data_IF_147986962920
#
_entry.id   IF_147986962920
#
_cell.length_a   1.000
_cell.length_b   1.000
_cell.length_c   1.000
_cell.angle_alpha   90.00
_cell.angle_beta   90.00
_cell.angle_gamma   90.00
#
_symmetry.space_group_name_H-M   'P 1'
#
loop_
_entity.id
_entity.type
_entity.pdbx_description
1 polymer ?
#
# COMPACT_ATOMS: atom_id res chain seq x y z
N UNK A 1 82.14 -26.42 -36.82
CA UNK A 1 81.69 -25.66 -35.08
C UNK A 1 80.51 -24.80 -36.08
N UNK A 2 79.43 -24.63 -35.52
CA UNK A 2 78.18 -24.14 -35.80
C UNK A 2 77.79 -23.53 -34.45
N UNK A 3 77.44 -22.03 -34.24
CA UNK A 3 77.03 -21.24 -33.65
C UNK A 3 75.72 -21.23 -33.43
N UNK A 4 75.17 -21.58 -32.53
CA UNK A 4 73.51 -21.61 -32.08
C UNK A 4 73.09 -20.26 -31.74
N UNK A 5 72.47 -19.39 -31.95
CA UNK A 5 71.76 -18.17 -31.40
C UNK A 5 70.53 -18.10 -30.86
N UNK A 6 70.42 -18.24 -29.45
CA UNK A 6 69.12 -18.18 -28.94
C UNK A 6 68.38 -17.36 -28.70
N UNK A 7 67.56 -16.86 -29.44
CA UNK A 7 66.64 -15.09 -29.51
C UNK A 7 65.81 -15.72 -28.07
N UNK A 8 65.77 -14.94 -27.14
CA UNK A 8 64.33 -14.89 -25.98
C UNK A 8 63.54 -13.67 -26.59
N UNK A 9 62.25 -14.52 -26.51
CA UNK A 9 61.07 -13.28 -26.89
C UNK A 9 60.41 -12.88 -25.70
N UNK A 10 60.57 -12.29 -25.05
CA UNK A 10 60.05 -11.78 -23.69
C UNK A 10 58.91 -10.86 -24.46
N UNK A 11 57.67 -11.94 -24.01
CA UNK A 11 56.56 -11.31 -24.40
C UNK A 11 56.00 -10.37 -23.09
N UNK A 12 55.67 -9.35 -22.83
CA UNK A 12 55.07 -8.29 -22.22
C UNK A 12 53.77 -8.32 -22.20
N UNK A 13 52.84 -9.05 -20.55
CA UNK A 13 51.63 -8.79 -20.74
C UNK A 13 51.31 -7.93 -19.65
N UNK A 14 50.69 -6.79 -20.64
CA UNK A 14 49.76 -5.95 -20.48
C UNK A 14 48.32 -6.02 -19.58
N UNK A 15 48.28 -6.13 -17.96
CA UNK A 15 47.22 -6.54 -17.42
C UNK A 15 46.38 -4.97 -17.92
N UNK A 16 45.42 -4.83 -17.86
CA UNK A 16 44.18 -3.79 -18.19
C UNK A 16 43.56 -4.15 -16.86
N UNK A 17 44.09 -3.46 -15.83
CA UNK A 17 42.87 -3.73 -14.50
C UNK A 17 41.87 -2.53 -14.97
N UNK A 18 40.59 -3.17 -15.93
CA UNK A 18 39.30 -2.07 -15.49
C UNK A 18 38.47 -1.87 -14.19
N UNK A 19 39.24 -0.80 -13.53
CA UNK A 19 38.56 -0.25 -12.76
C UNK A 19 37.31 -0.09 -12.84
N UNK A 20 35.73 -0.85 -13.32
CA UNK A 20 34.58 -0.67 -12.62
C UNK A 20 34.43 0.35 -11.84
N UNK A 21 34.85 1.48 -11.60
CA UNK A 21 34.07 2.20 -10.89
C UNK A 21 32.51 2.38 -10.79
N UNK A 22 31.84 1.52 -9.82
CA UNK A 22 30.24 1.82 -9.41
C UNK A 22 30.92 3.14 -9.10
N UNK A 23 29.71 3.64 -9.85
CA UNK A 23 29.15 5.08 -9.67
C UNK A 23 27.91 4.66 -8.95
N UNK A 24 28.10 4.87 -7.75
CA UNK A 24 27.01 4.95 -6.32
C UNK A 24 26.16 6.53 -6.45
N UNK A 25 25.16 6.42 -7.06
CA UNK A 25 24.26 7.55 -7.07
C UNK A 25 24.17 7.66 -5.90
N UNK A 26 24.48 9.08 -5.63
CA UNK A 26 24.04 9.52 -4.52
C UNK A 26 22.73 10.03 -4.37
N UNK A 27 22.19 9.11 -3.37
CA UNK A 27 20.41 9.65 -3.37
C UNK A 27 20.37 11.21 -3.02
N UNK A 28 19.67 11.98 -3.65
CA UNK A 28 20.10 13.28 -3.41
C UNK A 28 18.30 13.10 -2.77
N UNK A 29 18.92 13.36 -1.13
CA UNK A 29 17.63 13.85 -0.28
C UNK A 29 17.02 15.01 -0.63
N UNK A 30 15.64 14.69 -0.24
CA UNK A 30 14.66 15.69 -0.96
C UNK A 30 14.86 16.96 -0.21
N UNK A 31 14.24 18.27 -0.35
CA UNK A 31 14.63 19.38 0.72
C UNK A 31 13.22 18.89 1.75
N UNK A 32 13.30 20.16 2.70
CA UNK A 32 12.54 20.03 3.78
C UNK A 32 11.67 21.24 3.07
N UNK A 33 10.41 20.77 3.65
CA UNK A 33 9.15 21.28 3.25
C UNK A 33 9.29 22.93 3.78
N UNK A 34 9.05 23.77 3.17
CA UNK A 34 9.08 25.12 2.79
C UNK A 34 8.02 25.38 4.26
N UNK A 35 8.40 26.31 4.99
CA UNK A 35 8.00 27.23 6.21
C UNK A 35 6.99 28.55 5.42
N UNK A 36 5.89 28.19 5.55
CA UNK A 36 4.96 28.65 5.12
C UNK A 36 3.64 29.17 6.22
N UNK A 37 3.61 29.64 7.37
CA UNK A 37 2.67 30.02 8.38
C UNK A 37 1.19 30.38 8.35
N UNK A 38 0.49 30.09 8.29
CA UNK A 38 -0.93 30.72 8.48
C UNK A 38 -1.34 30.84 9.50
N UNK A 39 -1.66 31.74 10.67
CA UNK A 39 -2.51 32.03 11.87
C UNK A 39 -3.97 31.73 12.16
N UNK A 40 -4.39 30.85 13.09
CA UNK A 40 -6.10 30.95 13.23
C UNK A 40 -6.14 30.94 14.63
N UNK A 41 -7.30 31.42 14.98
CA UNK A 41 -7.51 32.07 16.38
C UNK A 41 -8.48 30.99 16.72
N UNK A 42 -8.20 30.17 17.76
CA UNK A 42 -9.61 29.43 18.23
C UNK A 42 -9.23 29.75 20.01
N UNK A 43 -10.87 30.31 20.31
CA UNK A 43 -10.96 30.14 21.27
C UNK A 43 -10.15 31.56 22.25
N UNK A 44 -9.97 32.51 21.06
CA UNK A 44 -9.35 33.98 21.77
C UNK A 44 -7.56 33.68 21.58
N UNK A 45 -7.30 32.46 21.61
CA UNK A 45 -5.84 31.87 21.29
C UNK A 45 -5.18 32.20 20.17
N UNK A 46 -4.45 32.45 19.29
CA UNK A 46 -3.65 32.54 18.44
C UNK A 46 -2.56 31.32 18.53
N UNK A 47 -3.01 30.42 16.92
CA UNK A 47 -2.15 29.13 16.74
C UNK A 47 -1.62 29.18 15.17
N UNK A 48 -0.15 29.40 15.20
CA UNK A 48 0.35 29.43 14.18
C UNK A 48 0.89 28.18 13.49
N UNK A 49 -0.19 27.62 12.05
CA UNK A 49 0.60 26.35 11.74
C UNK A 49 1.25 26.55 10.30
N UNK A 50 2.60 26.46 10.18
CA UNK A 50 3.72 26.90 9.06
C UNK A 50 3.46 25.62 7.98
N UNK A 51 2.86 24.65 8.25
CA UNK A 51 2.90 23.76 6.94
C UNK A 51 0.72 23.59 6.30
N UNK A 52 0.04 24.02 6.82
CA UNK A 52 -0.94 23.75 6.35
C UNK A 52 -1.66 23.93 4.86
N UNK A 53 -0.52 24.92 3.98
CA UNK A 53 -0.35 24.23 2.77
C UNK A 53 -0.28 23.04 1.99
N UNK A 54 0.04 22.04 2.60
CA UNK A 54 0.32 20.47 2.64
C UNK A 54 -0.65 20.22 2.60
N UNK A 55 -1.63 20.63 2.54
CA UNK A 55 -3.19 19.72 3.04
C UNK A 55 -3.87 20.03 1.33
N UNK A 56 -3.63 20.82 0.81
CA UNK A 56 -4.00 21.05 -0.44
C UNK A 56 -3.18 20.00 -1.60
N UNK A 57 -4.09 18.98 -1.74
CA UNK A 57 -3.29 18.11 -2.63
C UNK A 57 -3.45 18.68 -4.27
N UNK A 58 -3.93 19.86 -4.41
CA UNK A 58 -4.26 20.17 -6.29
C UNK A 58 -2.94 21.08 -6.14
N UNK A 59 -2.31 21.39 -5.61
CA UNK A 59 -1.28 22.38 -5.48
C UNK A 59 -0.41 21.71 -6.04
N UNK A 60 -0.02 21.87 -7.26
CA UNK A 60 1.47 21.20 -7.86
C UNK A 60 2.51 20.97 -7.21
N UNK A 61 3.31 21.65 -6.36
CA UNK A 61 4.39 22.45 -5.56
C UNK A 61 4.52 21.40 -4.78
N UNK A 62 3.17 21.27 -3.77
CA UNK A 62 2.92 20.28 -2.49
C UNK A 62 3.39 18.54 -3.31
N UNK A 63 2.30 18.47 -4.28
CA UNK A 63 2.48 17.02 -4.83
C UNK A 63 3.96 16.81 -5.60
N UNK A 64 4.16 17.58 -5.87
CA UNK A 64 6.10 17.44 -6.49
C UNK A 64 6.45 17.20 -5.24
N UNK A 65 6.96 17.47 -4.19
CA UNK A 65 7.29 17.21 -2.74
C UNK A 65 7.16 16.20 -2.24
N UNK A 66 5.75 16.20 -2.03
CA UNK A 66 5.65 14.61 -1.47
C UNK A 66 6.20 13.38 -2.41
N UNK A 67 6.00 13.60 -3.88
CA UNK A 67 6.57 12.81 -4.73
C UNK A 67 8.24 12.53 -4.78
N UNK A 68 8.63 13.58 -4.51
CA UNK A 68 9.84 13.54 -4.24
C UNK A 68 10.72 12.64 -2.71
N UNK A 69 9.66 13.53 -1.83
CA UNK A 69 9.85 12.04 -0.42
C UNK A 69 9.69 10.77 -0.75
N UNK A 70 8.57 10.52 -1.57
CA UNK A 70 8.21 8.79 -1.75
C UNK A 70 9.44 8.06 -2.30
N UNK A 71 9.97 8.72 -3.57
CA UNK A 71 10.94 8.32 -4.45
C UNK A 71 12.09 8.56 -3.42
N UNK A 72 12.75 9.17 -3.22
CA UNK A 72 13.78 9.08 -2.06
C UNK A 72 13.75 7.89 -1.00
N UNK A 73 12.48 8.08 -0.12
CA UNK A 73 12.44 6.80 0.61
C UNK A 73 12.18 5.15 -0.22
N UNK A 74 11.90 5.29 -0.97
CA UNK A 74 11.33 4.26 -1.59
C UNK A 74 13.59 3.45 -2.44
N UNK A 75 14.55 4.29 -2.68
CA UNK A 75 15.67 4.28 -3.36
C UNK A 75 16.24 3.63 -2.28
N UNK A 76 16.14 4.30 -0.83
CA UNK A 76 16.91 4.23 0.01
C UNK A 76 16.46 2.98 1.16
N UNK A 77 15.18 2.64 0.77
CA UNK A 77 14.66 1.28 1.40
C UNK A 77 15.24 -0.09 0.49
N UNK A 78 15.22 0.25 -0.86
CA UNK A 78 14.99 -0.64 -1.83
C UNK A 78 17.53 -0.87 -2.12
N UNK A 79 17.60 -0.16 -1.79
CA UNK A 79 19.28 -0.18 -1.39
C UNK A 79 19.41 -0.99 -0.07
N UNK A 80 18.77 -1.69 0.64
CA UNK A 80 19.06 -2.38 1.72
C UNK A 80 19.08 -3.60 1.63
N UNK A 81 19.90 -4.43 1.92
CA UNK A 81 20.02 -5.53 1.26
C UNK A 81 19.22 -6.83 2.19
N UNK A 82 19.00 -6.36 3.13
CA UNK A 82 17.77 -7.03 4.14
C UNK A 82 16.13 -7.03 3.45
N UNK A 83 15.94 -6.11 2.36
CA UNK A 83 15.05 -5.39 1.74
C UNK A 83 13.87 -6.76 1.31
N UNK A 84 14.84 -7.76 0.23
CA UNK A 84 14.37 -8.64 -0.77
C UNK A 84 14.36 -10.00 0.39
N UNK A 85 14.98 -10.32 1.19
CA UNK A 85 14.70 -11.33 2.30
C UNK A 85 13.46 -11.48 2.81
N UNK A 86 13.34 -10.08 3.46
CA UNK A 86 12.05 -9.72 4.40
C UNK A 86 10.98 -9.84 3.72
N UNK A 87 10.81 -9.35 2.56
CA UNK A 87 10.07 -9.35 1.51
C UNK A 87 9.40 -10.79 0.92
N UNK A 88 10.53 -11.37 0.96
CA UNK A 88 10.08 -12.53 0.72
C UNK A 88 9.05 -13.64 1.74
N UNK A 89 10.03 -13.42 3.06
CA UNK A 89 9.54 -14.02 3.83
C UNK A 89 7.64 -13.69 4.36
N UNK A 90 7.93 -12.12 4.25
CA UNK A 90 6.42 -11.84 4.59
C UNK A 90 5.18 -11.92 3.66
N UNK A 91 6.09 -12.33 2.31
CA UNK A 91 5.18 -12.95 1.03
C UNK A 91 4.68 -14.49 0.91
N UNK A 92 5.58 -14.88 1.16
CA UNK A 92 5.65 -16.41 2.07
C UNK A 92 4.03 -16.85 2.93
N UNK A 93 4.58 -15.71 4.17
CA UNK A 93 3.33 -16.03 5.09
C UNK A 93 2.18 -15.31 4.95
N UNK A 94 1.90 -14.54 4.11
CA UNK A 94 0.67 -13.94 3.74
C UNK A 94 0.10 -14.74 2.85
N UNK A 95 0.72 -15.35 1.63
CA UNK A 95 0.33 -16.13 0.90
C UNK A 95 -0.05 -17.46 1.47
N UNK A 96 0.68 -18.29 2.88
CA UNK A 96 0.20 -19.59 3.13
C UNK A 96 -1.24 -19.67 3.40
N UNK A 97 -1.52 -18.49 3.76
CA UNK A 97 -3.77 -18.66 3.93
C UNK A 97 -4.35 -18.28 3.22
N UNK A 98 -5.43 -19.63 2.60
CA UNK A 98 -6.31 -19.98 1.95
C UNK A 98 -6.91 -18.66 2.04
N UNK A 99 -7.65 -17.76 2.53
CA UNK A 99 -7.89 -17.08 3.36
C UNK A 99 -7.89 -16.20 4.64
N UNK A 100 -8.15 -14.32 4.60
CA UNK A 100 -7.89 -13.91 5.72
C UNK A 100 -9.31 -13.35 5.90
N UNK A 101 -9.88 -13.72 7.26
CA UNK A 101 -10.70 -13.12 7.92
C UNK A 101 -10.76 -11.68 8.97
N UNK A 102 -11.35 -10.91 8.90
CA UNK A 102 -11.32 -10.18 9.73
C UNK A 102 -13.06 -8.90 10.03
N UNK A 103 -12.70 -8.28 11.06
CA UNK A 103 -13.69 -7.44 11.67
C UNK A 103 -15.08 -8.22 11.88
N UNK A 104 -14.98 -9.54 12.57
CA UNK A 104 -16.25 -10.58 12.57
C UNK A 104 -17.20 -9.88 13.59
N UNK A 105 -18.30 -9.66 13.67
CA UNK A 105 -19.29 -9.36 14.11
C UNK A 105 -20.35 -10.38 14.20
N UNK A 106 -20.78 -11.12 16.22
CA UNK A 106 -21.99 -11.82 16.15
C UNK A 106 -23.43 -11.06 16.21
N UNK A 107 -24.27 -11.31 15.53
CA UNK A 107 -25.47 -10.56 16.08
C UNK A 107 -26.74 -11.67 15.44
N UNK A 108 -27.16 -11.70 16.67
CA UNK A 108 -28.75 -12.35 16.32
C UNK A 108 -28.36 -14.20 15.55
N UNK A 109 -26.75 -14.71 16.51
CA UNK A 109 -26.60 -15.84 15.69
C UNK A 109 -26.21 -16.08 14.41
N UNK A 110 -25.67 -14.76 13.98
CA UNK A 110 -25.34 -14.60 12.40
C UNK A 110 -24.16 -13.82 12.62
N UNK A 111 -22.88 -14.53 11.69
CA UNK A 111 -21.49 -14.22 11.71
C UNK A 111 -21.35 -13.32 10.55
N UNK A 112 -21.09 -12.05 10.78
CA UNK A 112 -20.65 -11.15 9.59
C UNK A 112 -19.37 -11.27 9.66
N UNK A 113 -18.52 -10.88 8.28
CA UNK A 113 -16.99 -10.48 8.21
C UNK A 113 -16.67 -10.28 7.11
N UNK A 114 -15.39 -9.65 7.28
CA UNK A 114 -15.06 -9.30 5.98
C UNK A 114 -14.18 -10.30 5.57
N UNK A 115 -14.15 -11.23 4.54
CA UNK A 115 -13.16 -11.94 3.96
C UNK A 115 -12.54 -11.41 2.62
N UNK A 116 -11.23 -11.85 2.33
CA UNK A 116 -10.29 -11.77 1.20
C UNK A 116 -9.63 -13.17 0.79
N UNK A 117 -9.85 -13.40 0.11
CA UNK A 117 -9.23 -14.78 -0.48
C UNK A 117 -7.63 -14.83 -0.58
N UNK A 118 -7.10 -15.84 -1.17
CA UNK A 118 -5.73 -15.74 -1.86
C UNK A 118 -5.36 -15.20 -2.91
N UNK A 119 -6.47 -15.29 -3.76
CA UNK A 119 -6.09 -15.18 -5.35
C UNK A 119 -7.05 -13.54 -5.60
N UNK A 120 -7.66 -12.90 -4.07
CA UNK A 120 -8.01 -11.62 -4.17
C UNK A 120 -7.29 -10.27 -3.53
N UNK A 121 -7.47 -9.54 -3.77
CA UNK A 121 -7.01 -8.20 -3.25
C UNK A 121 -7.94 -7.25 -2.76
N UNK A 122 -8.73 -7.33 -2.36
CA UNK A 122 -9.73 -6.82 -1.37
C UNK A 122 -11.32 -7.77 -0.74
N UNK A 123 -10.83 -7.55 0.52
CA UNK A 123 -12.04 -7.84 1.13
C UNK A 123 -13.51 -7.55 1.23
N UNK A 124 -14.20 -9.01 0.57
CA UNK A 124 -15.85 -8.85 0.33
C UNK A 124 -16.49 -8.82 2.16
N UNK A 125 -17.84 -8.72 1.91
CA UNK A 125 -18.27 -8.81 2.97
C UNK A 125 -18.81 -10.01 3.00
N UNK A 126 -19.12 -10.91 4.18
CA UNK A 126 -19.96 -12.28 3.85
C UNK A 126 -20.48 -12.54 5.60
N UNK A 127 -21.51 -13.13 5.08
CA UNK A 127 -22.60 -13.84 6.33
C UNK A 127 -22.76 -15.49 6.49
N UNK A 128 -22.83 -15.96 7.18
CA UNK A 128 -23.51 -17.06 7.91
C UNK A 128 -24.12 -17.19 8.84
N UNK A 129 -25.13 -18.56 9.25
CA UNK A 129 -25.60 -18.68 10.54
C UNK A 129 -24.63 -19.31 11.15
N UNK A 130 -24.84 -19.04 12.80
CA UNK A 130 -23.26 -19.15 13.19
C UNK A 130 -21.98 -19.39 12.74
N UNK A 131 -21.74 -20.09 13.36
CA UNK A 131 -19.80 -20.77 12.51
C UNK A 131 -19.80 -21.49 11.60
N UNK A 132 -20.65 -22.74 11.75
CA UNK A 132 -20.74 -23.92 10.67
C UNK A 132 -21.89 -23.67 9.71
N UNK A 133 -22.81 -22.31 9.72
CA UNK A 133 -23.66 -22.21 8.52
C UNK A 133 -22.50 -22.30 7.14
N UNK A 134 -23.30 -21.91 5.93
CA UNK A 134 -23.20 -21.94 4.59
C UNK A 134 -22.96 -20.09 4.55
N UNK A 135 -21.78 -20.12 4.37
CA UNK A 135 -21.39 -19.09 3.65
C UNK A 135 -22.14 -17.66 2.26
N UNK A 136 -22.30 -16.78 2.66
CA UNK A 136 -23.21 -16.14 1.46
C UNK A 136 -22.71 -14.62 1.32
N UNK A 137 -21.86 -14.57 0.22
CA UNK A 137 -21.62 -13.07 -0.23
C UNK A 137 -22.78 -12.19 -0.21
N UNK A 138 -22.51 -10.91 0.66
CA UNK A 138 -23.23 -9.73 1.09
C UNK A 138 -23.04 -8.27 0.29
N UNK A 139 -21.49 -8.60 0.30
CA UNK A 139 -21.17 -7.44 -0.28
C UNK A 139 -20.02 -7.78 -1.42
N UNK A 140 -19.75 -7.31 -2.42
CA UNK A 140 -18.42 -6.74 -3.39
C UNK A 140 -18.22 -5.59 -3.59
N UNK A 141 -17.04 -5.20 -3.33
CA UNK A 141 -16.61 -3.99 -3.41
C UNK A 141 -16.65 -3.52 -4.77
N UNK A 142 -15.94 -4.31 -5.44
CA UNK A 142 -15.28 -4.70 -7.32
C UNK A 142 -16.73 -4.59 -8.00
N UNK A 143 -18.33 -4.38 -7.75
CA UNK A 143 -19.14 -4.27 -8.64
C UNK A 143 -19.58 -3.03 -7.72
N UNK A 144 -19.31 -2.11 -7.65
CA UNK A 144 -19.48 -0.27 -7.89
C UNK A 144 -18.21 0.15 -8.69
N UNK A 145 -19.15 1.47 -9.06
CA UNK A 145 -18.11 2.13 -10.25
C UNK A 145 -16.84 2.30 -9.30
N UNK A 146 -16.08 2.54 -10.00
CA UNK A 146 -14.82 3.49 -9.68
C UNK A 146 -13.94 3.35 -10.82
N UNK A 147 -12.90 5.41 -10.83
CA UNK A 147 -12.61 5.58 -12.11
C UNK A 147 -11.10 4.52 -11.72
N UNK A 148 -10.45 4.52 -13.47
CA UNK A 148 -9.54 3.99 -14.03
C UNK A 148 -8.62 4.07 -12.55
N UNK A 149 -8.02 2.57 -12.73
CA UNK A 149 -6.82 2.29 -11.75
C UNK A 149 -7.05 2.10 -10.13
N UNK A 150 -8.54 2.28 -10.01
CA UNK A 150 -8.72 2.63 -8.63
C UNK A 150 -9.95 1.52 -7.90
N UNK A 151 -9.76 1.04 -7.21
CA UNK A 151 -10.39 0.17 -5.99
C UNK A 151 -11.52 0.72 -5.25
N UNK A 152 -12.37 -0.16 -4.96
CA UNK A 152 -13.49 0.23 -3.98
C UNK A 152 -13.49 -0.33 -2.82
N UNK A 153 -13.24 -0.11 -1.31
CA UNK A 153 -13.03 -0.57 -0.30
C UNK A 153 -14.18 -0.62 1.00
N UNK A 154 -14.44 -1.48 1.87
CA UNK A 154 -15.20 -1.88 2.60
C UNK A 154 -14.96 -1.39 3.39
N UNK A 155 -15.26 0.16 4.09
CA UNK A 155 -14.51 0.52 5.49
C UNK A 155 -14.61 0.01 6.72
N UNK A 156 -16.44 0.12 7.03
CA UNK A 156 -17.29 -0.50 7.82
C UNK A 156 -18.22 -1.11 7.93
N UNK A 157 -19.04 -1.71 8.45
CA UNK A 157 -20.37 -2.57 8.44
C UNK A 157 -20.55 -2.46 9.57
N UNK A 158 -22.53 -2.48 9.60
CA UNK A 158 -22.63 -2.74 11.09
C UNK A 158 -24.28 -3.53 10.40
N UNK A 159 -24.16 -4.49 11.19
CA UNK A 159 -25.91 -5.76 10.83
C UNK A 159 -26.59 -4.75 12.04
N UNK A 160 -28.36 -4.81 11.26
CA UNK A 160 -28.78 -4.46 12.38
C UNK A 160 -29.11 -5.67 13.76
N UNK A 161 -30.28 -4.80 14.49
CA UNK A 161 -29.76 -6.17 15.49
C UNK A 161 -30.74 -7.57 15.37
N UNK A 162 -31.99 -7.04 14.23
CA UNK A 162 -33.03 -7.93 13.57
C UNK A 162 -32.53 -8.95 12.01
N UNK A 163 -31.00 -8.37 11.90
CA UNK A 163 -30.69 -9.48 10.65
C UNK A 163 -31.33 -9.08 9.61
N UNK A 164 -32.01 -7.95 9.55
CA UNK A 164 -33.12 -7.35 8.43
C UNK A 164 -32.15 -6.36 8.01
N UNK A 165 -30.91 -5.85 7.93
CA UNK A 165 -30.24 -4.84 7.19
C UNK A 165 -28.93 -5.13 7.20
N UNK A 166 -28.14 -4.33 6.84
CA UNK A 166 -26.46 -4.40 6.95
C UNK A 166 -26.33 -2.78 6.35
N UNK A 167 -25.84 -1.59 6.68
CA UNK A 167 -24.92 -0.73 7.05
C UNK A 167 -24.21 -0.80 6.82
N UNK A 168 -23.04 -0.41 5.41
CA UNK A 168 -21.98 0.15 4.99
C UNK A 168 -21.14 0.64 4.04
N UNK A 169 -20.09 1.17 4.53
CA UNK A 169 -19.25 1.99 3.71
C UNK A 169 -18.37 1.56 2.74
N UNK A 170 -18.72 2.58 1.44
CA UNK A 170 -17.70 2.24 0.49
C UNK A 170 -16.84 3.23 0.25
N UNK A 171 -15.88 3.55 0.26
CA UNK A 171 -14.51 4.17 -0.41
C UNK A 171 -13.75 3.55 -1.61
N UNK A 172 -13.75 4.89 -2.21
CA UNK A 172 -12.66 4.78 -3.70
C UNK A 172 -11.14 4.98 -3.08
N UNK A 173 -10.25 3.84 -3.93
CA UNK A 173 -8.84 4.10 -3.57
C UNK A 173 -8.62 4.83 -2.62
N UNK A 174 -9.07 4.15 -1.31
CA UNK A 174 -8.61 4.24 0.23
C UNK A 174 -8.78 5.41 0.88
N UNK A 175 -9.50 6.44 -0.28
CA UNK A 175 -9.40 7.75 1.10
C UNK A 175 -10.52 8.50 2.00
N UNK A 176 -11.14 7.32 2.21
CA UNK A 176 -12.25 6.93 3.84
C UNK A 176 -13.00 8.10 3.41
N UNK A 177 -13.38 8.23 2.59
CA UNK A 177 -14.39 8.91 2.29
C UNK A 177 -15.59 8.35 2.28
N UNK A 178 -16.13 7.50 2.92
CA UNK A 178 -17.01 6.34 2.32
C UNK A 178 -18.58 7.30 2.15
N UNK A 179 -18.97 6.32 1.14
CA UNK A 179 -20.72 6.63 0.92
C UNK A 179 -21.38 5.51 1.25
N UNK A 180 -22.87 5.65 2.36
CA UNK A 180 -23.29 5.23 3.19
C UNK A 180 -24.16 4.64 2.09
N UNK A 181 -24.13 3.32 2.14
CA UNK A 181 -25.61 1.86 2.07
C UNK A 181 -25.90 0.84 2.92
N UNK A 182 -27.50 0.64 2.50
CA UNK A 182 -28.71 -0.40 3.49
C UNK A 182 -28.28 -1.39 2.50
N UNK A 183 -28.02 -2.49 2.58
CA UNK A 183 -28.64 -3.68 2.48
C UNK A 183 -29.77 -4.36 3.34
N UNK A 184 -31.14 -4.46 2.01
CA UNK A 184 -31.61 -5.47 3.06
C UNK A 184 -31.85 -7.26 2.45
N UNK A 185 -31.26 -8.03 4.16
CA UNK A 185 -31.21 -9.28 3.88
C UNK A 185 -31.91 -10.05 3.59
N UNK A 186 -32.97 -9.22 3.08
CA UNK A 186 -34.03 -10.11 2.66
C UNK A 186 -34.52 -10.35 0.92
N UNK A 187 -34.48 -9.06 0.47
CA UNK A 187 -34.58 -8.97 -0.66
C UNK A 187 -33.46 -8.46 -1.94
N UNK A 188 -32.07 -8.25 -0.91
CA UNK A 188 -30.59 -8.35 -1.61
C UNK A 188 -30.72 -6.96 -1.70
N UNK A 189 -30.92 -5.58 -1.85
CA UNK A 189 -31.27 -4.66 -2.60
C UNK A 189 -30.94 -3.59 -1.56
#
# INVERSE_FOLDING_TARGET
MRTFCFRSKTALAAALLSCTASLATAQIKPSAAPVKPITDTYFGKSVADPYRYLEDLKDPDVVAWMKAQAEYTRAVLDASPQRKVLLAEVTKYGDAASARVTSLQMVAGRAYYLKRNADENIPKLYVRDGFGGKERLLVDPDRFPAPEGKHNAIDYFRPSPDNKYVAYGISVGGSEQSVLHVLDLTTGK
#
